data_IF_691395112144
#
_entry.id   IF_691395112144
#
_cell.length_a   1.000
_cell.length_b   1.000
_cell.length_c   1.000
_cell.angle_alpha   90.00
_cell.angle_beta   90.00
_cell.angle_gamma   90.00
#
_symmetry.space_group_name_H-M   'P 1'
#
loop_
_entity.id
_entity.type
_entity.pdbx_description
1 polymer ?
#
# COMPACT_ATOMS: atom_id res chain seq x y z
N UNK A 1 9.52 3.13 -9.72
CA UNK A 1 9.12 2.21 -9.05
C UNK A 1 7.09 2.87 -9.19
N UNK A 2 6.24 2.18 -9.15
CA UNK A 2 5.01 1.91 -8.58
C UNK A 2 4.71 2.86 -7.56
N UNK A 3 3.71 3.07 -7.15
CA UNK A 3 3.80 3.55 -5.44
C UNK A 3 3.40 2.10 -5.00
N UNK A 4 2.85 1.47 -5.11
CA UNK A 4 3.11 -0.01 -4.23
C UNK A 4 4.42 -0.85 -4.10
N UNK A 5 5.46 -0.48 -5.19
CA UNK A 5 6.82 -0.87 -5.27
C UNK A 5 7.73 -0.08 -3.73
N UNK A 6 7.41 1.71 -4.19
CA UNK A 6 7.71 2.48 -3.35
C UNK A 6 7.48 2.35 -1.82
N UNK A 7 6.47 2.14 -0.97
CA UNK A 7 6.15 1.88 -0.49
C UNK A 7 6.81 0.73 0.24
N UNK A 8 6.65 -0.42 -0.09
CA UNK A 8 7.31 -1.61 0.13
C UNK A 8 9.11 -1.36 0.37
N UNK A 9 9.66 -0.70 -0.78
CA UNK A 9 10.81 -0.75 -0.08
C UNK A 9 11.23 0.22 0.46
N UNK A 10 10.55 1.29 0.81
CA UNK A 10 10.46 1.78 2.01
C UNK A 10 11.31 1.28 3.86
N UNK A 11 10.01 0.08 3.71
CA UNK A 11 10.35 -0.68 4.57
C UNK A 11 11.19 -1.85 4.56
N UNK A 12 11.94 -2.07 3.66
CA UNK A 12 12.52 -3.15 3.39
C UNK A 12 13.70 -3.49 4.42
N UNK A 13 14.42 -2.16 5.20
CA UNK A 13 15.19 -2.63 6.63
C UNK A 13 14.22 -3.27 7.81
N UNK A 14 12.93 -3.20 8.02
CA UNK A 14 12.07 -3.25 8.57
C UNK A 14 11.55 -4.68 8.32
N UNK A 15 11.00 -5.21 7.01
CA UNK A 15 10.71 -6.14 6.77
C UNK A 15 11.71 -7.77 6.26
N UNK A 16 12.77 -6.61 5.90
CA UNK A 16 13.96 -7.90 5.59
C UNK A 16 12.91 -8.72 3.75
N UNK A 17 12.32 -7.76 3.33
CA UNK A 17 11.89 -8.11 2.23
C UNK A 17 12.38 -7.27 0.79
N UNK A 18 13.07 -7.74 0.48
CA UNK A 18 13.63 -6.69 -0.61
C UNK A 18 14.17 -7.14 -2.08
N UNK A 19 14.86 -7.09 -3.02
CA UNK A 19 15.38 -7.00 -4.07
C UNK A 19 14.23 -7.59 -5.26
N UNK A 20 14.77 -8.40 -6.09
CA UNK A 20 13.50 -8.61 -7.75
C UNK A 20 12.44 -9.21 -7.11
N UNK A 21 12.66 -10.17 -6.08
CA UNK A 21 11.18 -11.00 -5.77
C UNK A 21 9.70 -10.11 -5.17
N UNK A 22 10.60 -9.04 -4.31
CA UNK A 22 9.97 -7.91 -3.62
C UNK A 22 8.86 -7.17 -4.95
N UNK A 23 9.81 -6.95 -5.70
CA UNK A 23 9.55 -5.73 -6.93
C UNK A 23 8.75 -6.21 -7.53
N UNK A 24 8.73 -7.74 -7.63
CA UNK A 24 7.89 -8.58 -9.20
C UNK A 24 6.41 -8.79 -7.73
N UNK A 25 6.59 -8.89 -7.07
CA UNK A 25 4.98 -9.75 -6.09
C UNK A 25 4.55 -7.95 -6.29
N UNK A 26 5.14 -6.72 -5.99
CA UNK A 26 4.20 -5.48 -5.86
C UNK A 26 3.77 -4.89 -7.46
N UNK A 27 4.58 -5.19 -8.64
CA UNK A 27 4.15 -5.04 -9.56
C UNK A 27 2.78 -4.73 -10.09
N UNK A 28 2.41 -6.01 -9.61
CA UNK A 28 0.69 -5.93 -10.11
C UNK A 28 -0.13 -4.88 -9.27
N UNK A 29 0.22 -4.28 -8.33
CA UNK A 29 -0.64 -3.60 -7.79
C UNK A 29 -0.58 -1.89 -7.62
N UNK A 30 0.91 -1.39 -8.83
CA UNK A 30 0.71 -0.26 -9.54
C UNK A 30 -0.70 0.18 -10.21
N UNK A 31 -1.01 1.67 -9.80
CA UNK A 31 -1.83 2.16 -10.47
C UNK A 31 -3.39 1.38 -9.85
N UNK A 32 -3.32 1.54 -8.62
CA UNK A 32 -4.55 0.32 -7.97
C UNK A 32 -5.09 -0.44 -8.97
N UNK A 33 -3.95 -1.74 -8.90
CA UNK A 33 -3.90 -3.26 -9.34
C UNK A 33 -4.45 -3.24 -11.02
N UNK A 34 -3.00 -3.05 -11.53
CA UNK A 34 -2.35 -2.64 -12.62
C UNK A 34 -3.62 -2.25 -13.88
N UNK A 35 -3.54 -0.60 -12.66
CA UNK A 35 -4.37 0.30 -13.60
C UNK A 35 -5.93 0.17 -14.03
N UNK A 36 -6.24 -1.01 -12.95
CA UNK A 36 -7.83 -0.57 -12.98
C UNK A 36 -8.33 0.43 -12.03
N UNK A 37 -7.86 1.12 -11.24
CA UNK A 37 -8.06 1.81 -10.55
C UNK A 37 -8.83 1.69 -9.46
N UNK A 38 -8.60 0.19 -8.87
CA UNK A 38 -9.32 0.28 -7.90
C UNK A 38 -8.17 0.29 -6.58
N UNK A 39 -8.34 -0.38 -5.06
CA UNK A 39 -7.32 0.05 -4.26
C UNK A 39 -5.65 0.57 -4.63
N UNK A 40 -5.48 2.57 -4.32
CA UNK A 40 -4.31 2.86 -4.18
C UNK A 40 -3.24 1.81 -3.91
N UNK A 41 -2.15 2.04 -5.04
CA UNK A 41 -1.03 0.98 -4.98
C UNK A 41 -0.11 2.15 -3.40
N UNK A 42 -0.14 3.11 -3.22
CA UNK A 42 0.17 3.05 -1.66
C UNK A 42 -0.29 2.17 -0.71
N UNK A 43 -1.57 2.21 -0.69
CA UNK A 43 -2.41 1.70 0.61
C UNK A 43 -1.69 -0.09 0.48
N UNK A 44 -1.54 -0.50 -0.79
CA UNK A 44 -1.48 -1.73 -1.12
C UNK A 44 -0.24 -2.30 -0.68
N UNK A 45 0.71 -1.35 -0.74
CA UNK A 45 2.33 -1.39 -0.31
C UNK A 45 1.80 -1.58 1.42
N UNK A 46 1.19 -0.63 2.08
CA UNK A 46 1.33 -0.20 3.21
C UNK A 46 0.76 -1.68 3.52
N UNK A 47 -0.09 -2.45 2.88
CA UNK A 47 -0.62 -4.07 3.38
C UNK A 47 0.16 -4.86 3.50
N UNK A 48 0.72 -5.08 2.17
CA UNK A 48 2.14 -5.91 2.50
C UNK A 48 2.85 -5.50 3.47
N UNK A 49 3.48 -4.58 3.72
CA UNK A 49 4.09 -4.59 4.93
C UNK A 49 3.76 -5.49 5.97
N UNK A 50 2.74 -4.78 6.67
CA UNK A 50 1.54 -5.04 7.65
C UNK A 50 1.89 -6.60 7.32
N UNK A 51 1.36 -7.07 6.62
CA UNK A 51 1.18 -8.49 6.26
C UNK A 51 2.65 -9.32 6.42
N UNK A 52 3.28 -8.76 6.02
CA UNK A 52 4.81 -9.27 6.17
C UNK A 52 5.20 -9.30 7.77
N UNK A 53 4.63 -8.14 8.56
CA UNK A 53 5.16 -8.43 9.92
C UNK A 53 4.16 -8.74 10.71
N UNK A 54 2.90 -8.89 10.88
CA UNK A 54 1.87 -9.45 11.23
C UNK A 54 1.04 -10.42 10.71
N UNK A 55 1.37 -10.71 9.15
CA UNK A 55 0.26 -11.60 9.01
C UNK A 55 0.10 -12.93 9.05
N UNK A 56 -1.31 -13.67 9.37
CA UNK A 56 -1.56 -14.85 9.01
C UNK A 56 -0.84 -15.60 8.09
N UNK A 57 -0.47 -17.05 8.99
CA UNK A 57 -0.31 -17.76 7.71
C UNK A 57 -0.54 -19.66 7.73
N UNK A 58 -0.58 -19.82 8.85
CA UNK A 58 -1.10 -21.63 9.22
C UNK A 58 -2.23 -21.59 9.62
N UNK A 59 -3.60 -21.58 8.93
CA UNK A 59 -4.49 -22.61 9.28
C UNK A 59 -4.72 -23.16 10.28
N UNK A 60 -3.79 -24.04 10.75
CA UNK A 60 -3.42 -25.43 11.70
C UNK A 60 -3.25 -24.77 13.01
N UNK A 61 -3.00 -23.53 13.02
CA UNK A 61 -2.98 -23.13 14.42
C UNK A 61 -3.87 -23.02 15.40
N UNK A 62 -4.33 -23.56 16.60
CA UNK A 62 -5.34 -23.19 17.19
C UNK A 62 -6.62 -21.96 17.74
N UNK A 63 -5.58 -20.85 17.33
CA UNK A 63 -6.25 -19.27 17.37
C UNK A 63 -6.01 -18.67 15.66
N UNK A 64 -5.96 -19.97 14.97
CA UNK A 64 -5.80 -18.84 13.17
C UNK A 64 -6.51 -17.89 13.37
N UNK A 65 -8.22 -18.53 13.30
CA UNK A 65 -9.28 -17.30 13.40
C UNK A 65 -9.15 -16.24 14.37
N UNK A 66 -8.78 -16.32 15.49
CA UNK A 66 -8.26 -15.08 16.45
C UNK A 66 -7.25 -14.00 15.72
N UNK A 67 -6.01 -15.24 14.96
CA UNK A 67 -5.39 -14.35 14.08
C UNK A 67 -5.35 -13.65 13.13
N UNK A 68 -6.48 -14.21 12.11
CA UNK A 68 -7.00 -13.30 10.99
C UNK A 68 -7.88 -12.41 11.36
N UNK A 69 -8.77 -12.23 12.47
CA UNK A 69 -9.92 -11.58 12.87
C UNK A 69 -8.49 -10.05 12.95
N UNK A 70 -7.69 -10.21 13.83
CA UNK A 70 -7.08 -9.33 14.42
C UNK A 70 -6.14 -8.67 13.72
N UNK A 71 -5.58 -9.37 12.50
CA UNK A 71 -4.70 -8.65 11.20
C UNK A 71 -5.96 -7.93 10.34
N UNK A 72 -7.06 -8.35 9.91
CA UNK A 72 -8.27 -7.63 9.16
C UNK A 72 -8.45 -6.56 10.01
N UNK A 73 -8.58 -6.28 11.45
CA UNK A 73 -8.99 -5.29 12.15
C UNK A 73 -7.43 -4.48 12.07
N UNK A 74 -6.14 -4.67 11.84
CA UNK A 74 -5.12 -3.58 11.86
C UNK A 74 -5.11 -3.29 10.25
N UNK A 75 -5.74 -3.89 9.21
CA UNK A 75 -5.57 -3.49 8.02
C UNK A 75 -6.85 -2.46 7.74
N UNK A 76 -7.91 -2.76 8.18
CA UNK A 76 -8.64 -1.65 8.06
C UNK A 76 -8.47 -0.51 9.36
N UNK A 77 -7.85 -0.66 9.84
CA UNK A 77 -7.20 0.73 11.01
C UNK A 77 -6.12 1.10 10.04
N UNK A 78 -5.11 0.72 8.96
CA UNK A 78 -4.54 1.53 8.20
C UNK A 78 -5.54 1.82 7.00
N UNK A 79 -6.25 1.45 6.56
CA UNK A 79 -6.77 2.10 5.31
C UNK A 79 -8.17 3.01 5.63
N UNK A 80 -8.82 3.54 7.33
CA UNK A 80 -8.71 4.36 7.68
C UNK A 80 -8.25 5.49 8.27
N UNK A 81 -7.76 5.09 8.26
CA UNK A 81 -5.82 6.39 8.73
C UNK A 81 -5.71 7.23 7.79
N UNK A 82 -6.06 5.96 6.20
CA UNK A 82 -5.27 6.79 4.89
C UNK A 82 -6.61 7.58 4.38
N UNK A 83 -8.19 6.97 4.12
CA UNK A 83 -8.95 7.48 4.36
C UNK A 83 -9.60 8.85 4.55
N UNK A 84 -8.92 9.11 6.03
CA UNK A 84 -9.02 10.19 6.85
C UNK A 84 -8.63 11.34 6.07
N UNK A 85 -7.16 10.97 5.72
CA UNK A 85 -6.82 11.98 5.21
C UNK A 85 -6.88 12.70 3.64
N UNK A 86 -7.19 11.35 2.88
CA UNK A 86 -7.00 11.23 1.25
C UNK A 86 -8.62 11.18 0.94
N UNK A 87 -9.42 10.93 2.03
CA UNK A 87 -11.33 10.96 1.66
C UNK A 87 -11.40 9.36 1.19
N UNK A 88 -10.36 9.09 0.72
CA UNK A 88 -10.69 7.49 -0.09
C UNK A 88 -9.20 6.57 -0.40
N UNK A 89 -9.86 5.59 -0.11
CA UNK A 89 -9.07 4.51 -0.75
C UNK A 89 -8.64 3.88 -2.14
N UNK A 90 -9.58 4.81 -2.38
CA UNK A 90 -9.82 3.81 -4.26
C UNK A 90 -9.09 4.95 -5.15
N UNK A 91 -8.30 4.36 -5.89
CA UNK A 91 -7.43 5.18 -6.90
C UNK A 91 -7.93 5.96 -8.02
N UNK A 92 -9.45 5.49 -8.15
CA UNK A 92 -9.95 6.45 -9.18
C UNK A 92 -10.70 7.55 -8.50
N UNK A 93 -11.14 7.30 -7.23
CA UNK A 93 -11.87 8.12 -6.70
C UNK A 93 -10.32 9.65 -6.23
N UNK A 94 -9.38 9.15 -5.76
CA UNK A 94 -8.70 9.94 -5.91
C UNK A 94 -7.63 10.33 -6.66
N UNK A 95 -7.83 9.85 -7.77
CA UNK A 95 -6.82 10.55 -9.33
C UNK A 95 -8.66 11.49 -10.05
N UNK A 96 -9.94 10.73 -10.20
CA UNK A 96 -11.02 11.72 -10.64
C UNK A 96 -10.76 11.50 -12.20
N UNK A 97 -11.28 12.95 -12.80
CA UNK A 97 -11.16 12.70 -14.10
C UNK A 97 -9.47 12.45 -14.56
N UNK A 98 -8.31 12.26 -13.81
CA UNK A 98 -7.53 11.71 -14.64
C UNK A 98 -7.12 10.29 -14.39
N UNK A 99 -8.28 9.51 -13.79
CA UNK A 99 -8.07 8.50 -14.00
C UNK A 99 -8.29 7.62 -15.65
N UNK A 100 -7.24 6.46 -15.80
CA UNK A 100 -7.59 5.85 -17.22
C UNK A 100 -6.77 4.50 -16.33
N UNK A 101 -7.73 3.57 -17.54
CA UNK A 101 -7.51 2.29 -17.01
C UNK A 101 -6.57 1.51 -18.12
N UNK A 102 -6.07 2.50 -19.49
CA UNK A 102 -5.17 2.32 -20.64
C UNK A 102 -4.12 1.51 -19.75
N UNK A 103 -3.70 0.26 -20.25
CA UNK A 103 -2.46 -0.42 -19.86
C UNK A 103 -1.15 0.70 -20.04
N UNK A 104 -1.03 1.28 -20.73
CA UNK A 104 0.58 1.99 -21.28
C UNK A 104 0.46 3.06 -20.18
N UNK A 105 1.44 2.95 -19.64
CA UNK A 105 1.45 4.21 -18.46
C UNK A 105 1.88 5.41 -18.86
N UNK A 106 1.50 6.40 -17.95
CA UNK A 106 2.38 7.81 -18.37
C UNK A 106 3.39 7.93 -18.20
N UNK A 107 4.36 9.07 -19.11
CA UNK A 107 5.67 9.34 -18.76
C UNK A 107 5.80 9.98 -17.57
N UNK A 108 6.80 9.45 -16.83
CA UNK A 108 6.85 10.49 -15.40
C UNK A 108 7.46 11.96 -15.72
N UNK A 109 6.68 13.07 -16.08
CA UNK A 109 7.48 14.11 -16.19
C UNK A 109 7.09 15.15 -15.55
N UNK A 110 7.76 15.68 -15.56
CA UNK A 110 7.54 17.50 -14.19
C UNK A 110 5.71 17.23 -14.77
N UNK A 111 5.38 17.72 -15.58
CA UNK A 111 3.98 17.83 -15.30
C UNK A 111 2.92 16.61 -14.46
N UNK A 112 3.47 15.25 -15.55
CA UNK A 112 2.67 14.68 -14.68
C UNK A 112 2.99 14.65 -13.13
N UNK A 113 3.98 15.02 -12.21
CA UNK A 113 3.86 15.09 -10.68
C UNK A 113 3.27 16.31 -10.31
N UNK A 114 2.86 17.39 -11.27
CA UNK A 114 2.59 18.29 -10.74
C UNK A 114 0.93 18.09 -11.08
N UNK A 115 0.63 17.52 -11.36
CA UNK A 115 -0.84 16.83 -11.33
C UNK A 115 -1.11 15.48 -10.93
N UNK A 116 -0.10 14.98 -10.43
CA UNK A 116 -0.91 13.82 -9.81
C UNK A 116 -0.58 13.62 -8.43
N UNK A 117 -1.46 13.17 -7.61
CA UNK A 117 -1.58 13.14 -5.82
C UNK A 117 -0.38 11.81 -5.69
N UNK A 118 0.14 11.13 -6.86
CA UNK A 118 0.61 9.61 -6.18
C UNK A 118 1.73 10.16 -5.37
N UNK A 119 2.39 11.13 -5.45
CA UNK A 119 3.88 10.81 -4.20
C UNK A 119 3.49 11.18 -2.79
N UNK A 120 1.98 12.21 -2.73
CA UNK A 120 2.20 12.88 -1.81
C UNK A 120 1.29 11.23 -1.15
N UNK A 121 0.67 10.41 -1.83
CA UNK A 121 -0.14 9.32 -1.26
C UNK A 121 1.02 7.97 -0.84
N UNK A 122 2.51 8.45 -1.71
CA UNK A 122 3.44 7.44 -0.83
C UNK A 122 3.68 7.55 0.52
N UNK A 123 4.09 9.15 0.43
CA UNK A 123 4.38 9.63 1.80
C UNK A 123 3.46 9.31 2.73
N UNK A 124 2.11 9.81 2.37
CA UNK A 124 1.37 9.52 3.32
C UNK A 124 0.76 7.98 3.86
N UNK A 125 1.05 7.17 3.13
CA UNK A 125 1.22 5.90 2.83
C UNK A 125 2.58 5.52 4.67
N UNK A 126 3.64 5.76 3.86
CA UNK A 126 4.43 6.06 4.63
C UNK A 126 4.45 6.52 5.74
N UNK A 127 4.03 7.48 6.37
CA UNK A 127 3.55 8.20 7.56
C UNK A 127 2.89 7.76 8.47
N UNK A 128 1.69 6.85 7.81
CA UNK A 128 0.75 6.15 8.51
C UNK A 128 1.35 4.97 9.17
N UNK A 129 2.20 4.32 8.19
CA UNK A 129 2.65 2.79 8.63
C UNK A 129 3.70 3.14 9.68
N UNK A 130 4.14 3.95 9.72
CA UNK A 130 5.39 4.06 10.21
C UNK A 130 4.94 4.92 12.19
N UNK A 131 4.10 5.57 12.23
CA UNK A 131 3.21 5.61 13.17
C UNK A 131 2.73 4.24 13.99
N UNK A 132 2.00 3.75 12.90
CA UNK A 132 1.24 2.30 13.45
C UNK A 132 2.36 1.47 14.10
N UNK A 133 3.87 1.27 13.20
CA UNK A 133 4.44 0.36 13.65
C UNK A 133 5.27 0.44 14.74
N UNK A 134 5.05 2.08 15.31
CA UNK A 134 5.90 2.55 16.24
C UNK A 134 4.84 2.17 17.53
N UNK A 135 3.60 2.53 17.34
CA UNK A 135 2.61 2.60 18.36
C UNK A 135 2.39 0.76 18.55
N UNK A 136 2.91 0.05 17.90
CA UNK A 136 2.79 -1.19 18.36
C UNK A 136 4.22 -2.05 18.31
N UNK A 137 5.10 -0.91 18.92
CA UNK A 137 6.66 -1.50 19.34
C UNK A 137 6.90 -2.68 18.32
N UNK A 138 6.67 -2.52 17.03
CA UNK A 138 7.53 -3.23 15.68
C UNK A 138 8.89 -2.23 15.01
N UNK A 139 9.03 -1.26 15.43
CA UNK A 139 10.10 -0.36 15.03
C UNK A 139 10.54 0.72 16.06
#
# INVERSE_FOLDING_TARGET
YSCAQAVVKAFADVTGFDGEAAMRLCSSFGGGMGRLREVCGAVSGMFIVEGLLEGYFDPTEQDAQAQKAAHYARIQELARRFKERNASIVCREILGARASTNPTPEARTPEYYKTRPCAKMCGDAAEILENFLIERKLI
#
